data_IF_925263622447
#
_entry.id   IF_925263622447
#
_cell.length_a   1.000
_cell.length_b   1.000
_cell.length_c   1.000
_cell.angle_alpha   90.00
_cell.angle_beta   90.00
_cell.angle_gamma   90.00
#
_symmetry.space_group_name_H-M   'P 1'
#
loop_
_entity.id
_entity.type
_entity.pdbx_description
1 polymer ?
#
# COMPACT_ATOMS: atom_id res chain seq x y z
N UNK A 1 43.87 -12.06 28.10
CA UNK A 1 42.06 -11.51 27.94
C UNK A 1 41.45 -11.33 29.50
N UNK A 2 41.43 -9.95 29.88
CA UNK A 2 41.14 -9.05 31.23
C UNK A 2 40.69 -8.13 31.04
N UNK A 3 42.31 -7.53 30.72
CA UNK A 3 41.55 -6.05 29.98
C UNK A 3 40.49 -5.59 28.86
N UNK A 4 40.64 -6.92 27.91
CA UNK A 4 39.79 -6.97 26.47
C UNK A 4 38.44 -7.01 26.90
N UNK A 5 37.89 -7.61 28.07
CA UNK A 5 36.74 -7.90 28.53
C UNK A 5 36.29 -6.65 29.82
N UNK A 6 37.55 -6.00 30.15
CA UNK A 6 36.70 -5.00 31.10
C UNK A 6 36.86 -4.11 30.19
N UNK A 7 37.41 -3.38 28.89
CA UNK A 7 37.85 -2.29 27.91
C UNK A 7 36.04 -2.49 27.60
N UNK A 8 35.10 -4.02 27.01
CA UNK A 8 34.36 -4.18 26.29
C UNK A 8 33.22 -3.98 27.42
N UNK A 9 33.19 -4.12 29.02
CA UNK A 9 32.30 -4.02 29.91
C UNK A 9 32.04 -2.50 30.26
N UNK A 10 33.37 -1.32 29.87
CA UNK A 10 33.66 -0.59 30.06
C UNK A 10 32.85 0.83 28.89
N UNK A 11 32.97 -0.27 27.94
CA UNK A 11 32.45 0.07 26.37
C UNK A 11 30.73 0.23 26.85
N UNK A 12 30.27 -0.99 26.50
CA UNK A 12 29.11 -1.56 27.10
C UNK A 12 28.32 -0.26 28.18
N UNK A 13 28.83 -0.28 29.50
CA UNK A 13 27.99 0.41 30.12
C UNK A 13 28.34 2.04 30.36
N UNK A 14 29.24 2.55 29.97
CA UNK A 14 29.65 4.14 29.55
C UNK A 14 29.27 4.50 28.34
N UNK A 15 29.47 3.75 26.84
CA UNK A 15 29.03 4.37 25.83
C UNK A 15 28.42 3.88 25.16
N UNK A 16 27.63 2.98 25.36
CA UNK A 16 26.41 2.05 24.93
C UNK A 16 24.94 2.11 25.68
N UNK A 17 24.84 1.73 26.50
CA UNK A 17 23.40 1.35 27.46
C UNK A 17 23.23 3.27 27.81
N UNK A 18 24.36 4.00 27.90
CA UNK A 18 24.41 5.57 28.99
C UNK A 18 24.65 6.69 28.04
N UNK A 19 24.54 6.30 26.62
CA UNK A 19 25.32 6.88 25.77
C UNK A 19 24.62 8.66 25.87
N UNK A 20 23.40 8.65 25.74
CA UNK A 20 22.47 9.99 25.58
C UNK A 20 22.74 10.70 26.56
N UNK A 21 23.57 10.36 27.90
CA UNK A 21 23.51 11.06 29.24
C UNK A 21 25.42 11.22 29.15
N UNK A 22 25.67 10.16 28.65
CA UNK A 22 27.51 10.17 28.68
C UNK A 22 28.49 10.92 27.77
N UNK A 23 27.44 11.49 26.05
CA UNK A 23 28.06 12.18 25.40
C UNK A 23 28.26 13.40 25.41
N UNK A 24 29.41 13.49 26.71
CA UNK A 24 30.04 15.37 26.82
C UNK A 24 31.19 15.75 25.18
N UNK A 25 31.57 15.26 24.43
CA UNK A 25 32.18 15.58 23.17
C UNK A 25 30.55 15.42 21.74
N UNK A 26 29.09 15.50 22.57
CA UNK A 26 28.16 15.56 21.57
C UNK A 26 28.30 14.96 20.35
N UNK A 27 28.93 13.62 20.21
CA UNK A 27 29.32 12.90 18.87
C UNK A 27 27.71 12.35 18.44
N UNK A 28 27.47 11.22 19.33
CA UNK A 28 26.63 10.80 19.05
C UNK A 28 25.46 11.25 19.24
N UNK A 29 24.90 12.61 19.94
CA UNK A 29 23.61 12.99 19.55
C UNK A 29 23.48 13.84 18.65
N UNK A 30 24.91 14.77 17.82
CA UNK A 30 24.65 15.39 16.91
C UNK A 30 24.65 14.13 15.79
N UNK A 31 25.47 12.92 16.09
CA UNK A 31 24.71 11.64 14.60
C UNK A 31 23.09 11.78 14.96
N UNK A 32 22.61 11.49 15.55
CA UNK A 32 20.77 11.80 16.08
C UNK A 32 20.03 12.47 15.56
N UNK A 33 20.43 13.88 16.09
CA UNK A 33 19.58 15.04 15.75
C UNK A 33 19.80 15.62 13.75
N UNK A 34 21.17 15.18 13.56
CA UNK A 34 20.66 15.24 12.05
C UNK A 34 20.26 14.38 11.08
N UNK A 35 20.06 13.05 11.95
CA UNK A 35 19.02 12.16 11.56
C UNK A 35 17.39 12.93 11.78
N UNK A 36 17.29 13.12 12.83
CA UNK A 36 15.72 13.26 13.62
C UNK A 36 15.26 14.87 12.93
N UNK A 37 16.30 15.50 13.14
CA UNK A 37 16.03 16.70 12.48
C UNK A 37 15.26 17.68 11.20
N UNK A 38 14.89 15.77 10.43
CA UNK A 38 14.62 16.00 8.80
C UNK A 38 12.99 16.06 9.09
N UNK A 39 12.68 17.26 7.75
CA UNK A 39 11.03 16.67 7.40
C UNK A 39 10.71 15.47 7.73
N UNK A 40 9.71 15.04 8.12
CA UNK A 40 8.92 13.36 8.67
C UNK A 40 8.91 12.27 7.72
N UNK A 41 8.92 12.67 6.04
CA UNK A 41 8.84 11.75 5.06
C UNK A 41 10.51 11.72 4.91
N UNK A 42 11.41 12.69 4.62
CA UNK A 42 12.87 12.88 4.44
C UNK A 42 13.37 11.68 5.58
N UNK A 43 13.00 11.48 7.21
CA UNK A 43 12.98 11.02 8.17
C UNK A 43 13.21 9.54 8.09
N UNK A 44 11.64 9.29 7.90
CA UNK A 44 11.47 8.10 7.76
C UNK A 44 11.96 6.99 6.34
N UNK A 45 12.58 8.25 5.47
CA UNK A 45 13.12 7.17 4.51
C UNK A 45 14.79 7.05 4.85
N UNK A 46 14.75 7.88 5.55
CA UNK A 46 16.62 7.65 6.07
C UNK A 46 17.06 6.11 7.34
N UNK A 47 16.01 6.79 8.09
CA UNK A 47 15.92 5.85 9.18
C UNK A 47 15.22 4.12 8.25
N UNK A 48 13.88 3.81 7.46
CA UNK A 48 14.20 2.51 6.69
C UNK A 48 15.28 2.29 5.81
N UNK A 49 16.33 3.23 5.32
CA UNK A 49 17.55 2.47 4.46
C UNK A 49 18.48 2.39 5.77
N UNK A 50 18.32 2.94 7.06
CA UNK A 50 19.54 2.48 7.84
C UNK A 50 19.14 0.94 8.45
N UNK A 51 17.89 1.02 8.67
CA UNK A 51 16.96 -0.09 9.34
C UNK A 51 17.46 -1.64 8.23
N UNK A 52 17.47 -1.31 6.69
CA UNK A 52 18.82 -2.34 5.50
C UNK A 52 19.63 -2.41 5.69
N UNK A 53 20.47 -1.21 5.98
CA UNK A 53 21.79 -1.75 6.76
C UNK A 53 21.99 -2.36 7.53
N UNK A 54 21.13 -2.40 8.61
CA UNK A 54 21.69 -3.31 9.76
C UNK A 54 20.81 -4.82 9.24
N UNK A 55 19.74 -4.77 8.79
CA UNK A 55 19.67 -6.47 8.33
C UNK A 55 19.94 -7.00 7.70
N UNK A 56 20.89 -6.38 6.55
CA UNK A 56 21.71 -6.76 5.29
C UNK A 56 22.83 -7.06 5.48
N UNK A 57 23.44 -6.12 6.68
CA UNK A 57 24.83 -5.53 6.82
C UNK A 57 25.48 -4.42 6.19
N UNK A 58 25.10 -4.37 4.61
CA UNK A 58 25.02 -3.46 3.84
C UNK A 58 23.77 -3.15 2.59
N UNK A 59 23.61 -1.93 2.26
CA UNK A 59 23.14 -1.78 1.13
C UNK A 59 23.06 -1.28 -0.74
N UNK A 60 22.84 -1.34 -1.31
CA UNK A 60 23.93 -0.27 -2.54
C UNK A 60 23.85 1.02 -2.57
N UNK A 61 24.86 1.57 -2.81
CA UNK A 61 24.51 2.91 -2.38
C UNK A 61 24.38 3.29 -4.27
N UNK A 62 22.92 3.77 -3.97
CA UNK A 62 22.49 4.66 -5.08
C UNK A 62 22.45 5.92 -5.63
N UNK A 63 22.77 6.64 -4.35
CA UNK A 63 23.54 8.03 -4.19
C UNK A 63 22.30 9.02 -4.46
N UNK A 64 21.12 8.13 -3.36
CA UNK A 64 19.60 9.08 -3.41
C UNK A 64 19.62 10.26 -2.61
N UNK A 65 18.96 11.11 -2.36
CA UNK A 65 19.56 12.18 -1.95
C UNK A 65 19.31 12.11 -0.12
N UNK A 66 18.49 10.97 0.46
CA UNK A 66 18.01 10.28 1.68
C UNK A 66 19.72 9.54 2.21
N UNK A 67 20.10 8.64 0.81
CA UNK A 67 21.79 7.86 1.36
C UNK A 67 22.77 9.30 1.65
N UNK A 68 22.45 9.99 0.67
CA UNK A 68 23.62 11.25 0.90
C UNK A 68 23.15 11.66 2.34
N UNK A 69 21.90 12.31 2.76
CA UNK A 69 21.87 13.09 3.99
C UNK A 69 21.90 11.62 5.53
N UNK A 70 21.83 10.48 4.91
CA UNK A 70 22.10 9.38 5.85
C UNK A 70 23.51 8.95 6.13
N UNK A 71 24.79 9.78 4.96
CA UNK A 71 25.76 9.86 4.57
C UNK A 71 26.66 10.54 5.53
N UNK A 72 25.80 11.91 5.33
CA UNK A 72 26.10 13.34 6.08
C UNK A 72 26.01 12.94 7.71
N UNK A 73 25.04 12.13 7.76
CA UNK A 73 24.95 11.65 9.20
C UNK A 73 26.10 11.42 9.91
N UNK A 74 26.58 10.51 9.53
CA UNK A 74 28.04 9.66 9.80
C UNK A 74 27.67 8.07 10.40
N UNK A 75 26.21 8.11 10.60
CA UNK A 75 25.70 6.78 10.60
C UNK A 75 26.39 5.29 9.82
N UNK A 76 26.15 6.19 8.29
CA UNK A 76 26.73 4.75 7.13
C UNK A 76 28.04 5.65 6.74
N UNK A 77 29.27 4.68 6.00
CA UNK A 77 29.94 4.75 5.12
C UNK A 77 29.84 3.94 3.85
N UNK A 78 29.88 5.19 2.75
CA UNK A 78 30.05 4.22 1.09
C UNK A 78 31.50 3.26 1.04
N UNK A 79 31.40 2.29 0.62
CA UNK A 79 32.82 1.45 0.32
C UNK A 79 32.17 0.51 -0.64
N UNK A 80 32.89 0.14 -1.87
CA UNK A 80 32.70 -0.34 -2.21
C UNK A 80 31.27 -0.60 -3.29
N UNK A 81 30.99 0.59 -3.43
CA UNK A 81 29.73 0.80 -3.89
C UNK A 81 28.17 0.48 -3.23
N UNK A 82 28.88 0.41 -1.70
CA UNK A 82 27.80 -0.30 -0.68
C UNK A 82 27.76 0.80 0.28
N UNK A 83 26.40 0.99 1.07
CA UNK A 83 26.71 1.43 2.38
C UNK A 83 26.99 0.38 3.55
N UNK A 84 27.97 0.50 4.28
CA UNK A 84 28.33 -0.26 5.51
C UNK A 84 27.97 0.56 6.70
N UNK A 85 27.30 0.07 7.96
CA UNK A 85 27.33 0.92 9.18
C UNK A 85 28.58 1.31 9.71
N UNK A 86 29.06 2.69 9.83
CA UNK A 86 30.34 3.07 9.81
C UNK A 86 31.19 2.48 11.14
N UNK A 87 30.40 2.35 12.23
CA UNK A 87 31.84 1.62 13.09
C UNK A 87 30.12 0.85 13.90
N UNK A 88 30.71 -0.07 14.91
CA UNK A 88 30.42 -1.13 15.56
C UNK A 88 28.89 -0.75 16.51
N UNK A 89 29.97 0.63 16.79
CA UNK A 89 29.29 1.80 18.46
C UNK A 89 28.07 1.99 18.03
N UNK A 90 28.03 2.73 17.00
CA UNK A 90 26.89 3.58 16.33
C UNK A 90 25.91 2.49 15.97
N UNK A 91 26.20 1.04 15.62
CA UNK A 91 25.52 -0.09 15.51
C UNK A 91 24.38 -0.07 16.54
N UNK A 92 25.43 -0.13 17.32
CA UNK A 92 25.04 -0.79 19.40
C UNK A 92 24.32 0.24 19.65
N UNK A 93 24.48 1.93 19.59
CA UNK A 93 23.53 2.74 19.88
C UNK A 93 22.15 2.79 19.03
N UNK A 94 22.54 3.08 17.93
CA UNK A 94 21.49 3.02 16.65
C UNK A 94 21.15 1.79 16.20
N UNK A 95 20.35 0.69 16.66
CA UNK A 95 20.34 -0.24 17.06
C UNK A 95 18.68 -0.40 16.59
N UNK A 96 18.22 -1.75 16.25
CA UNK A 96 16.88 -2.16 15.34
C UNK A 96 15.64 -1.18 16.48
N UNK A 97 15.96 -1.29 17.41
CA UNK A 97 15.22 -0.68 18.65
C UNK A 97 15.10 0.26 19.16
N UNK A 98 16.19 0.85 18.86
CA UNK A 98 15.80 2.81 18.76
C UNK A 98 15.59 2.99 17.25
N UNK A 99 15.73 2.45 16.02
CA UNK A 99 14.40 2.57 14.90
C UNK A 99 13.23 2.62 15.34
N UNK A 100 12.70 1.32 15.59
CA UNK A 100 11.36 0.65 15.50
C UNK A 100 10.85 2.16 16.53
N UNK A 101 11.78 2.71 17.56
CA UNK A 101 11.20 3.27 18.42
C UNK A 101 10.67 4.52 17.78
N UNK A 102 11.58 5.12 17.05
CA UNK A 102 11.78 6.59 15.94
C UNK A 102 10.99 6.52 15.10
N UNK A 103 10.88 5.25 14.45
CA UNK A 103 9.66 5.14 13.72
C UNK A 103 8.17 4.86 13.93
N UNK A 104 7.86 4.45 15.07
CA UNK A 104 6.68 3.70 16.07
C UNK A 104 6.55 5.62 15.92
N UNK A 105 7.43 6.40 16.31
CA UNK A 105 6.65 8.27 16.50
C UNK A 105 6.49 8.55 15.33
N UNK A 106 6.61 8.32 14.13
CA UNK A 106 6.38 8.98 13.01
C UNK A 106 4.63 8.22 12.56
N UNK A 107 4.52 6.99 13.03
CA UNK A 107 2.55 6.60 13.08
C UNK A 107 1.69 7.41 13.62
N UNK A 108 1.04 7.51 13.44
CA UNK A 108 -0.35 8.49 14.67
C UNK A 108 -1.17 7.43 15.07
N UNK A 109 -1.02 6.73 14.61
CA UNK A 109 -1.99 5.34 15.79
C UNK A 109 -0.81 4.16 16.05
N UNK A 110 0.36 4.86 16.18
CA UNK A 110 1.27 3.36 16.54
C UNK A 110 1.07 2.78 17.83
N UNK A 111 0.74 3.28 18.63
CA UNK A 111 0.36 2.68 20.30
C UNK A 111 -0.86 1.81 19.96
N UNK A 112 -2.20 2.36 18.93
CA UNK A 112 -2.99 1.11 18.88
C UNK A 112 -2.77 0.09 18.51
N UNK A 113 -1.78 0.27 17.00
CA UNK A 113 -1.07 -0.52 16.80
C UNK A 113 -0.72 -2.18 17.04
N UNK A 114 0.02 -1.38 18.17
CA UNK A 114 1.11 -1.99 18.76
C UNK A 114 0.07 -2.89 19.73
N UNK A 115 -0.61 -2.41 20.43
CA UNK A 115 -1.61 -2.59 21.57
C UNK A 115 -2.33 -3.72 20.75
N UNK A 116 -2.90 -4.03 19.30
CA UNK A 116 -3.72 -4.70 18.22
C UNK A 116 -2.72 -6.15 18.13
N UNK A 117 -1.52 -5.63 17.72
CA UNK A 117 -0.61 -6.71 17.36
C UNK A 117 -0.37 -7.08 18.46
N UNK A 118 0.07 -7.26 19.37
CA UNK A 118 -0.22 -8.09 21.22
C UNK A 118 -1.16 -8.70 21.23
N UNK A 119 -2.57 -8.10 21.37
CA UNK A 119 -3.42 -8.53 22.07
C UNK A 119 -4.37 -9.58 20.96
N UNK A 120 -4.33 -8.99 19.55
CA UNK A 120 -5.24 -9.01 18.39
C UNK A 120 -6.15 -9.15 19.04
N UNK A 121 -7.11 -7.97 19.54
CA UNK A 121 -8.13 -7.15 19.96
C UNK A 121 -8.80 -6.35 19.05
N UNK A 122 -9.56 -6.89 18.08
CA UNK A 122 -10.28 -6.15 16.95
C UNK A 122 -11.17 -4.06 17.77
N UNK A 123 -11.03 -4.55 18.91
CA UNK A 123 -11.87 -2.89 19.45
C UNK A 123 -10.74 -1.93 19.11
N UNK A 124 -9.02 -2.53 19.29
CA UNK A 124 -8.31 -1.45 18.77
C UNK A 124 -8.06 -0.63 17.55
N UNK A 125 -8.71 -1.60 16.37
CA UNK A 125 -8.67 -1.08 14.91
C UNK A 125 -9.55 0.21 14.85
N UNK A 126 -8.48 0.67 13.66
CA UNK A 126 -9.54 1.80 13.86
C UNK A 126 -10.80 1.94 13.03
N UNK A 127 -11.70 3.14 13.44
CA UNK A 127 -13.01 2.61 12.88
C UNK A 127 -13.33 4.60 12.78
N UNK A 128 -13.85 4.80 11.54
CA UNK A 128 -14.30 6.27 10.99
C UNK A 128 -13.77 7.02 10.75
N UNK A 129 -13.57 8.21 11.27
CA UNK A 129 -12.59 9.51 11.43
C UNK A 129 -10.95 8.83 11.43
N UNK A 130 -11.09 8.01 12.50
CA UNK A 130 -9.59 7.49 12.87
C UNK A 130 -9.22 6.83 11.36
N UNK A 131 -9.90 6.01 10.50
CA UNK A 131 -9.55 4.91 9.50
C UNK A 131 -9.33 5.56 8.86
N UNK A 132 -10.25 6.90 8.25
CA UNK A 132 -10.08 7.65 7.73
C UNK A 132 -8.60 8.40 7.16
N UNK A 133 -7.90 8.67 8.23
CA UNK A 133 -6.87 9.69 8.37
C UNK A 133 -5.79 8.67 8.41
N UNK A 134 -5.91 7.11 9.51
CA UNK A 134 -4.98 6.09 9.29
C UNK A 134 -4.85 6.08 7.62
N UNK A 135 -6.16 6.01 6.72
CA UNK A 135 -5.82 5.49 5.44
C UNK A 135 -4.72 6.47 4.37
N UNK A 136 -5.48 7.71 4.81
CA UNK A 136 -4.52 9.11 4.04
C UNK A 136 -3.55 9.26 4.29
N UNK A 137 -3.13 9.04 5.89
CA UNK A 137 -1.57 8.72 6.36
C UNK A 137 -0.55 7.82 5.55
N UNK A 138 -1.40 6.65 5.27
CA UNK A 138 -0.73 5.09 4.53
C UNK A 138 -0.76 5.58 3.34
N UNK A 139 -1.20 6.17 2.62
CA UNK A 139 -0.95 6.74 0.88
C UNK A 139 -0.27 7.92 1.08
N UNK A 140 -0.17 8.22 1.71
CA UNK A 140 1.17 9.54 1.61
C UNK A 140 2.58 8.94 2.39
N UNK A 141 2.65 7.85 2.38
CA UNK A 141 4.08 7.29 2.94
C UNK A 141 4.73 6.56 1.75
N UNK A 142 5.77 6.54 1.09
CA UNK A 142 6.81 6.41 0.13
C UNK A 142 7.03 4.57 0.61
N UNK A 143 6.90 4.64 1.89
CA UNK A 143 7.17 2.63 2.01
C UNK A 143 6.29 2.62 3.84
N UNK A 144 5.56 1.49 3.68
CA UNK A 144 4.65 0.80 4.54
C UNK A 144 5.63 -0.03 4.88
N UNK A 145 5.69 -0.68 6.60
CA UNK A 145 5.94 -1.61 7.40
C UNK A 145 4.96 -2.48 7.32
N UNK A 146 5.18 -3.74 6.98
CA UNK A 146 4.20 -5.10 7.17
C UNK A 146 2.89 -4.88 8.30
N UNK A 147 3.67 -4.72 9.39
CA UNK A 147 2.68 -4.30 10.26
C UNK A 147 1.70 -2.83 10.31
N UNK A 148 2.00 -2.17 9.92
CA UNK A 148 1.05 -0.91 8.89
C UNK A 148 0.45 -1.48 8.19
N UNK A 149 0.95 -1.47 7.53
CA UNK A 149 -0.50 -2.18 5.80
C UNK A 149 -1.20 -3.38 6.33
N UNK A 150 -0.72 -4.54 7.27
CA UNK A 150 -1.24 -5.30 8.39
C UNK A 150 -2.69 -4.58 8.94
N UNK A 151 -2.45 -3.66 10.00
CA UNK A 151 -3.53 -3.00 10.38
C UNK A 151 -4.30 -1.91 10.09
N UNK A 152 -4.03 -1.22 9.13
CA UNK A 152 -5.00 -0.56 8.21
C UNK A 152 -5.75 -1.52 7.70
N UNK A 153 -5.20 -2.65 6.91
CA UNK A 153 -5.79 -3.65 6.43
C UNK A 153 -7.09 -4.12 6.97
N UNK A 154 -7.01 -4.81 8.17
CA UNK A 154 -7.78 -5.17 9.29
C UNK A 154 -9.04 -4.21 9.86
N UNK A 155 -8.58 -2.87 10.28
CA UNK A 155 -9.39 -2.21 10.27
C UNK A 155 -10.21 -1.80 8.89
N UNK A 156 -10.02 -1.79 7.99
CA UNK A 156 -10.63 -2.02 6.48
C UNK A 156 -11.50 -3.08 6.83
N UNK A 157 -10.87 -4.12 7.25
CA UNK A 157 -12.22 -5.71 6.73
C UNK A 157 -13.49 -5.60 8.07
N UNK A 158 -12.85 -5.56 9.23
CA UNK A 158 -13.26 -5.02 10.03
C UNK A 158 -15.17 -3.58 9.73
N UNK A 159 -14.30 -2.69 9.17
CA UNK A 159 -15.78 -1.53 9.33
C UNK A 159 -16.77 -2.25 8.19
N UNK A 160 -15.97 -2.72 7.16
CA UNK A 160 -16.63 -3.58 6.05
C UNK A 160 -17.76 -4.69 6.38
N UNK A 161 -17.00 -5.16 7.83
CA UNK A 161 -18.15 -6.03 8.44
C UNK A 161 -18.95 -6.22 9.17
N UNK A 162 -18.50 -4.56 9.96
CA UNK A 162 -19.58 -4.03 10.72
C UNK A 162 -20.90 -3.14 9.52
N UNK A 163 -20.22 -2.79 8.72
CA UNK A 163 -21.33 -2.17 7.63
C UNK A 163 -22.33 -3.77 7.27
N UNK A 164 -21.62 -4.62 6.38
CA UNK A 164 -22.76 -5.51 6.58
C UNK A 164 -23.69 -5.84 7.09
N UNK A 165 -23.01 -6.09 9.14
CA UNK A 165 -23.96 -6.63 9.93
C UNK A 165 -24.99 -5.74 9.99
N UNK A 166 -24.77 -4.32 10.14
CA UNK A 166 -25.47 -2.98 9.83
C UNK A 166 -26.69 -3.16 8.48
N UNK A 167 -26.54 -3.42 7.50
CA UNK A 167 -27.46 -3.58 6.38
C UNK A 167 -27.78 -5.08 6.70
N UNK A 168 -27.69 -5.97 7.64
CA UNK A 168 -28.29 -7.50 7.49
C UNK A 168 -29.52 -6.78 7.88
N UNK A 169 -29.45 -6.05 9.41
CA UNK A 169 -29.75 -6.05 10.24
C UNK A 169 -30.95 -4.76 10.46
N UNK A 170 -30.77 -4.19 9.37
CA UNK A 170 -32.12 -3.15 8.77
C UNK A 170 -32.64 -4.38 7.43
N UNK A 171 -32.54 -4.77 6.97
CA UNK A 171 -33.14 -5.62 5.80
C UNK A 171 -33.75 -6.12 6.69
N UNK A 172 -33.69 -7.30 8.04
CA UNK A 172 -34.20 -7.85 8.93
C UNK A 172 -35.32 -7.15 9.97
N UNK A 173 -35.05 -5.65 10.29
CA UNK A 173 -36.32 -5.01 10.80
C UNK A 173 -37.23 -4.38 9.98
N UNK A 174 -36.69 -3.93 8.33
CA UNK A 174 -37.87 -3.75 7.46
C UNK A 174 -38.30 -4.98 7.33
N UNK A 175 -37.84 -6.25 6.77
CA UNK A 175 -39.00 -7.14 6.96
C UNK A 175 -39.60 -7.53 7.94
N UNK A 176 -39.48 -7.30 9.54
CA UNK A 176 -40.30 -7.42 10.17
C UNK A 176 -41.08 -6.17 10.57
N UNK A 177 -40.90 -5.08 10.22
CA UNK A 177 -42.07 -4.10 9.67
C UNK A 177 -43.05 -4.24 8.60
N UNK A 178 -42.53 -4.99 8.07
CA UNK A 178 -43.57 -5.29 6.18
C UNK A 178 -44.29 -6.55 7.11
N UNK A 179 -43.93 -7.33 7.55
CA UNK A 179 -44.99 -8.48 8.10
C UNK A 179 -45.67 -8.01 9.30
N UNK A 180 -45.39 -6.88 10.23
CA UNK A 180 -46.60 -6.17 10.92
C UNK A 180 -47.69 -5.36 10.38
N UNK A 181 -46.75 -4.86 9.14
CA UNK A 181 -47.96 -4.23 9.01
C UNK A 181 -49.05 -5.12 7.72
N UNK A 182 -48.45 -5.69 7.23
CA UNK A 182 -49.35 -6.74 6.52
C UNK A 182 -50.53 -7.58 7.56
N UNK A 183 -49.81 -8.08 8.89
CA UNK A 183 -50.79 -8.34 9.59
C UNK A 183 -51.87 -7.56 9.94
N UNK A 184 -51.47 -6.58 10.73
CA UNK A 184 -52.01 -4.89 10.87
C UNK A 184 -53.12 -4.98 9.81
N UNK A 185 -52.84 -4.91 8.45
CA UNK A 185 -53.83 -4.68 7.34
C UNK A 185 -54.63 -6.00 6.79
N UNK A 186 -54.24 -7.08 7.43
CA UNK A 186 -55.10 -8.07 7.43
C UNK A 186 -56.15 -8.14 8.40
N UNK A 187 -55.61 -7.79 9.32
CA UNK A 187 -57.11 -7.40 10.69
C UNK A 187 -57.84 -6.38 10.59
N UNK A 188 -57.12 -5.41 9.66
CA UNK A 188 -58.20 -4.45 9.53
C UNK A 188 -59.38 -4.55 8.67
N UNK A 189 -59.12 -5.32 7.35
CA UNK A 189 -59.43 -5.55 6.17
C UNK A 189 -60.61 -7.14 6.59
N UNK A 190 -60.19 -7.45 8.25
CA UNK A 190 -61.32 -8.67 8.54
C UNK A 190 -61.83 -7.89 9.07
N UNK A 191 -61.87 -6.99 10.18
CA UNK A 191 -62.43 -6.67 11.05
C UNK A 191 -63.71 -5.27 10.28
N UNK A 192 -63.26 -4.90 9.04
CA UNK A 192 -64.22 -4.28 7.79
C UNK A 192 -65.15 -5.21 7.33
N UNK A 193 -64.52 -6.07 6.68
CA UNK A 193 -65.86 -7.57 6.51
C UNK A 193 -67.10 -7.60 7.40
N UNK A 194 -66.46 -7.62 8.60
CA UNK A 194 -67.26 -8.39 9.81
C UNK A 194 -68.23 -6.88 10.02
N UNK A 195 -67.62 -5.68 9.78
CA UNK A 195 -68.78 -4.55 10.17
C UNK A 195 -69.43 -4.22 9.22
N UNK A 196 -69.02 -4.55 7.54
CA UNK A 196 -69.95 -4.45 6.60
C UNK A 196 -70.83 -5.05 6.35
N UNK A 197 -70.69 -6.81 6.37
CA UNK A 197 -71.45 -8.11 7.29
C UNK A 197 -72.81 -7.70 8.05
N UNK A 198 -71.89 -6.84 9.30
CA UNK A 198 -73.13 -6.49 10.18
C UNK A 198 -73.78 -5.30 9.99
N UNK A 199 -73.71 -4.55 8.87
CA UNK A 199 -74.22 -2.99 8.22
C UNK A 199 -75.14 -3.92 7.58
N UNK A 200 -74.78 -4.70 6.49
CA UNK A 200 -75.72 -5.51 5.57
C UNK A 200 -76.84 -6.31 6.24
N UNK A 201 -76.47 -6.71 7.45
CA UNK A 201 -77.39 -7.54 8.60
C UNK A 201 -78.85 -6.42 9.28
N UNK A 202 -77.85 -5.34 9.66
CA UNK A 202 -78.88 -4.07 10.43
C UNK A 202 -79.61 -3.31 8.92
N UNK A 203 -79.00 -3.40 8.04
CA UNK A 203 -79.94 -2.88 6.70
C UNK A 203 -81.02 -3.79 6.19
N UNK A 204 -80.91 -5.48 6.34
CA UNK A 204 -81.19 -5.98 5.55
C UNK A 204 -82.95 -6.39 7.25
N UNK A 205 -82.50 -6.02 8.25
CA UNK A 205 -83.41 -6.58 9.50
C UNK A 205 -83.97 -5.26 9.27
N UNK A 206 -83.56 -3.59 8.79
CA UNK A 206 -84.77 -2.28 8.69
C UNK A 206 -85.10 -2.66 7.89
N UNK A 207 -84.82 -2.79 6.18
CA UNK A 207 -85.37 -3.41 5.25
C UNK A 207 -86.87 -4.72 5.77
N UNK A 208 -86.58 -5.74 6.41
CA UNK A 208 -87.64 -6.34 7.16
C UNK A 208 -88.83 -5.91 8.23
N UNK A 209 -88.20 -4.85 9.29
CA UNK A 209 -89.05 -4.23 10.24
C UNK A 209 -89.69 -3.38 9.32
N UNK A 210 -89.46 -2.53 8.54
CA UNK A 210 -90.17 -1.82 7.27
C UNK A 210 -91.24 -2.33 6.52
N UNK A 211 -90.56 -3.59 5.97
CA UNK A 211 -91.84 -4.51 5.74
C UNK A 211 -92.32 -5.51 6.15
N UNK A 212 -91.88 -5.62 7.97
CA UNK A 212 -93.85 -5.88 8.57
C UNK A 212 -94.21 -4.85 9.33
N UNK A 213 -93.91 -3.66 8.93
CA UNK A 213 -94.27 -2.48 9.71
C UNK A 213 -95.95 -2.35 7.95
N UNK A 214 -95.37 -2.35 6.92
CA UNK A 214 -95.81 -2.25 5.95
C UNK A 214 -96.52 -3.53 5.44
N UNK A 215 -96.24 -4.52 5.92
CA UNK A 215 -97.35 -5.81 5.95
C UNK A 215 -98.71 -5.85 6.63
N UNK A 216 -98.52 -4.66 7.34
CA UNK A 216 -100.33 -5.10 8.66
C UNK A 216 -100.77 -3.81 8.17
N UNK A 217 -100.38 -2.74 7.13
CA UNK A 217 -101.83 -1.77 6.55
C UNK A 217 -102.06 -1.96 5.41
N UNK A 218 -102.19 -3.28 4.55
CA UNK A 218 -102.27 -3.37 3.20
C UNK A 218 -103.33 -5.00 3.10
N UNK A 219 -104.27 -4.75 4.19
CA UNK A 219 -105.47 -5.89 4.20
C UNK A 219 -107.02 -5.35 4.43
N UNK A 220 -106.52 -3.52 4.64
CA UNK A 220 -108.38 -3.52 5.75
C UNK A 220 -108.13 -2.12 4.55
N UNK A 221 -108.06 -1.53 3.88
CA UNK A 221 -108.79 -0.79 3.52
C UNK A 221 -109.50 -0.90 2.52
N UNK A 222 -110.40 -2.10 1.88
CA UNK A 222 -111.02 -2.17 0.52
C UNK A 222 -112.90 -3.04 1.42
N UNK A 223 -113.51 -3.15 2.24
CA UNK A 223 -114.50 -2.64 2.49
C UNK A 223 -114.46 -2.11 3.85
N UNK A 224 -115.49 -0.99 3.81
CA UNK A 224 -116.41 -0.40 4.65
C UNK A 224 -117.09 0.89 4.59
N UNK A 225 -117.09 0.97 3.04
CA UNK A 225 -118.01 1.98 2.66
C UNK A 225 -118.86 1.39 2.73
N UNK A 226 -120.25 1.57 4.11
CA UNK A 226 -121.50 1.61 4.23
C UNK A 226 -122.18 1.79 5.93
N UNK A 227 -122.66 2.49 6.26
CA UNK A 227 -123.61 2.54 7.12
C UNK A 227 -122.85 2.79 8.81
N UNK A 228 -123.55 4.04 9.39
CA UNK A 228 -124.24 4.85 9.40
C UNK A 228 -124.07 6.11 9.65
N UNK A 229 -124.55 7.07 9.22
CA UNK A 229 -124.57 8.81 9.65
C UNK A 229 -126.30 8.60 9.50
N UNK A 230 -126.98 8.39 10.48
CA UNK A 230 -128.18 8.54 10.45
C UNK A 230 -128.74 8.96 12.28
N UNK A 231 -128.33 10.21 12.84
CA UNK A 231 -129.58 10.56 13.60
C UNK A 231 -129.60 11.97 14.11
N UNK A 232 -130.22 13.12 13.96
CA UNK A 232 -130.67 14.18 14.54
C UNK A 232 -132.28 13.95 14.26
N UNK A 233 -132.98 14.76 15.04
CA UNK A 233 -133.99 14.56 16.39
C UNK A 233 -135.25 14.73 15.97
N UNK A 234 -135.61 13.94 17.26
CA UNK A 234 -137.26 14.89 18.28
C UNK A 234 -137.70 13.69 19.00
N UNK A 235 -138.77 14.38 19.75
CA UNK A 235 -138.64 13.84 21.19
C UNK A 235 -140.27 13.34 21.18
N UNK A 236 -140.64 12.83 23.00
CA UNK A 236 -141.78 12.10 23.80
C UNK A 236 -142.25 10.89 23.44
N UNK A 237 -141.23 10.06 24.60
CA UNK A 237 -142.20 9.60 25.38
C UNK A 237 -141.41 9.01 26.60
N UNK A 238 -142.09 9.35 28.14
CA UNK A 238 -141.52 9.55 29.44
C UNK A 238 -141.54 8.22 30.37
N UNK A 239 -140.39 8.09 30.74
CA UNK A 239 -140.36 7.38 32.18
C UNK A 239 -139.31 6.11 32.39
N UNK A 240 -138.56 7.05 33.50
CA UNK A 240 -136.90 5.63 33.42
C UNK A 240 -135.71 6.02 32.77
N UNK A 241 -134.70 6.29 33.91
CA UNK A 241 -132.99 6.06 32.92
C UNK A 241 -132.76 7.52 32.75
N UNK A 242 -132.64 8.41 33.66
CA UNK A 242 -132.36 9.37 33.74
C UNK A 242 -130.35 8.94 34.44
N UNK A 243 -130.68 8.17 35.14
CA UNK A 243 -129.95 7.63 36.08
C UNK A 243 -128.72 7.17 35.22
N UNK A 244 -128.99 6.18 34.29
CA UNK A 244 -128.15 5.59 33.50
C UNK A 244 -127.61 6.41 32.37
N UNK A 245 -127.83 7.18 32.02
CA UNK A 245 -127.68 8.42 30.93
C UNK A 245 -126.48 9.11 31.21
N UNK A 246 -126.42 9.58 33.14
CA UNK A 246 -125.47 10.01 32.98
C UNK A 246 -124.35 9.56 33.77
N UNK A 247 -124.54 8.29 33.80
CA UNK A 247 -123.29 7.08 34.41
C UNK A 247 -122.25 6.48 33.30
N UNK A 248 -123.40 6.44 31.80
CA UNK A 248 -122.55 6.35 30.63
C UNK A 248 -121.58 7.21 30.24
N UNK A 249 -122.65 9.05 30.81
CA UNK A 249 -121.85 10.51 29.93
C UNK A 249 -120.44 10.02 31.03
N UNK A 250 -120.76 9.50 32.22
CA UNK A 250 -119.40 10.30 33.40
C UNK A 250 -118.53 8.76 32.73
N UNK A 251 -118.72 7.87 32.53
CA UNK A 251 -117.63 6.49 31.73
C UNK A 251 -117.30 6.71 30.38
N UNK A 252 -117.70 7.49 29.68
CA UNK A 252 -117.46 8.07 28.52
C UNK A 252 -116.50 9.07 28.46
N UNK A 253 -116.90 9.90 29.34
CA UNK A 253 -115.61 11.16 29.66
C UNK A 253 -114.74 10.55 30.31
N UNK A 254 -114.82 9.70 31.31
CA UNK A 254 -113.45 9.14 32.37
C UNK A 254 -112.44 8.18 30.90
N UNK A 255 -113.28 6.99 29.96
CA UNK A 255 -112.35 6.93 29.09
C UNK A 255 -111.90 7.86 28.03
N UNK A 256 -112.78 8.97 27.30
CA UNK A 256 -111.68 10.03 26.55
C UNK A 256 -110.81 10.49 27.56
N UNK A 257 -110.64 10.92 28.89
CA UNK A 257 -109.62 11.39 29.52
C UNK A 257 -108.02 10.25 29.53
N UNK A 258 -109.09 9.22 29.69
CA UNK A 258 -107.98 7.83 29.45
C UNK A 258 -107.53 7.56 28.19
N UNK A 259 -108.17 8.40 27.16
CA UNK A 259 -107.38 8.26 25.85
C UNK A 259 -106.50 9.27 25.79
N UNK A 260 -106.93 10.66 26.24
CA UNK A 260 -106.45 11.87 26.16
C UNK A 260 -104.73 12.00 26.59
N UNK A 261 -105.03 11.27 27.88
CA UNK A 261 -103.66 11.28 28.81
C UNK A 261 -102.65 9.99 28.06
N UNK A 262 -103.63 8.96 27.04
CA UNK A 262 -102.53 7.75 26.54
C UNK A 262 -101.93 8.47 25.50
N UNK A 263 -102.81 9.49 24.45
CA UNK A 263 -102.44 9.69 23.46
C UNK A 263 -101.17 10.76 23.63
N UNK A 264 -101.42 11.64 24.51
CA UNK A 264 -100.17 12.75 24.92
C UNK A 264 -98.90 12.25 25.77
N UNK A 265 -99.43 10.69 25.85
CA UNK A 265 -97.96 9.77 26.43
C UNK A 265 -97.25 9.28 24.82
N UNK A 266 -97.63 8.64 24.11
CA UNK A 266 -97.30 8.43 22.80
C UNK A 266 -96.75 9.78 22.13
N UNK A 267 -97.73 10.51 22.22
CA UNK A 267 -96.85 12.04 21.72
C UNK A 267 -95.32 12.39 22.08
N UNK A 268 -95.56 12.34 23.92
CA UNK A 268 -94.04 12.17 24.26
C UNK A 268 -92.51 10.99 23.94
N UNK A 269 -93.64 9.81 23.69
CA UNK A 269 -92.56 9.03 23.11
C UNK A 269 -92.24 8.94 21.84
N UNK A 270 -92.93 9.43 20.95
CA UNK A 270 -92.59 9.73 19.41
C UNK A 270 -91.58 11.09 19.43
N UNK A 271 -91.43 12.20 19.65
CA UNK A 271 -90.86 13.01 20.06
C UNK A 271 -89.76 12.35 20.76
N UNK A 272 -89.06 11.27 22.11
CA UNK A 272 -88.47 10.99 22.07
C UNK A 272 -87.35 9.97 21.46
N UNK A 273 -88.17 9.21 20.77
CA UNK A 273 -87.59 8.35 19.25
C UNK A 273 -87.20 9.21 18.17
N UNK A 274 -87.89 10.09 17.72
CA UNK A 274 -87.32 10.81 16.71
C UNK A 274 -85.52 12.01 17.10
N UNK A 275 -85.78 12.01 18.29
CA UNK A 275 -84.76 13.28 19.08
C UNK A 275 -83.43 11.90 18.92
N UNK A 276 -83.86 10.69 19.47
CA UNK A 276 -82.64 9.52 19.63
C UNK A 276 -82.42 9.08 18.16
N UNK A 277 -83.05 9.10 16.98
CA UNK A 277 -82.71 8.75 15.60
C UNK A 277 -81.91 9.88 15.11
N UNK A 278 -81.77 11.31 15.27
CA UNK A 278 -81.30 12.28 15.08
C UNK A 278 -79.69 12.38 15.74
N UNK A 279 -79.75 12.22 17.17
CA UNK A 279 -78.38 11.62 17.73
C UNK A 279 -77.79 10.20 16.73
N UNK A 280 -78.34 9.24 16.63
CA UNK A 280 -78.01 7.93 15.61
C UNK A 280 -77.47 8.39 14.45
N UNK A 281 -78.03 9.26 13.92
CA UNK A 281 -77.82 10.15 12.13
C UNK A 281 -77.07 10.68 12.31
N UNK A 282 -76.51 11.68 13.08
CA UNK A 282 -75.21 12.82 13.38
C UNK A 282 -73.93 11.49 13.93
N UNK A 283 -73.91 10.66 14.76
CA UNK A 283 -73.21 9.52 15.02
C UNK A 283 -72.91 9.02 13.79
N UNK A 284 -73.52 8.01 12.72
CA UNK A 284 -73.40 7.55 11.45
C UNK A 284 -72.25 8.61 10.72
N UNK A 285 -73.19 9.66 10.61
CA UNK A 285 -71.88 10.65 9.98
C UNK A 285 -70.75 11.09 10.34
N UNK A 286 -70.64 11.05 11.44
CA UNK A 286 -69.40 11.45 12.03
C UNK A 286 -68.17 10.20 11.74
N UNK A 287 -69.10 8.86 12.03
CA UNK A 287 -67.89 7.61 11.64
C UNK A 287 -67.79 7.72 9.99
N UNK A 288 -68.58 8.20 9.92
CA UNK A 288 -68.25 7.92 8.17
C UNK A 288 -67.36 9.08 7.65
N UNK A 289 -67.39 10.13 8.03
CA UNK A 289 -66.36 11.12 7.90
C UNK A 289 -64.34 10.58 8.38
N UNK A 290 -64.64 10.14 9.39
CA UNK A 290 -63.71 9.43 9.92
C UNK A 290 -63.00 8.32 9.14
N UNK A 291 -63.83 7.14 8.72
CA UNK A 291 -63.67 6.22 8.03
C UNK A 291 -62.96 6.78 6.65
N UNK A 292 -63.86 8.05 6.02
CA UNK A 292 -63.18 8.30 4.42
C UNK A 292 -61.58 8.94 5.00
N UNK A 293 -61.18 9.72 5.60
CA UNK A 293 -60.33 10.09 6.49
C UNK A 293 -59.32 9.53 6.74
N UNK A 294 -59.63 8.44 7.30
CA UNK A 294 -58.32 7.01 7.61
C UNK A 294 -58.41 6.05 6.25
N UNK A 295 -59.35 6.06 5.41
CA UNK A 295 -58.74 5.46 3.73
C UNK A 295 -57.63 6.45 2.83
N UNK A 296 -58.31 7.96 2.99
CA UNK A 296 -56.98 9.09 2.75
C UNK A 296 -55.77 9.02 2.94
N UNK A 297 -56.01 8.73 4.48
CA UNK A 297 -54.35 8.25 5.25
C UNK A 297 -53.79 7.22 4.67
N UNK A 298 -54.21 6.19 4.69
CA UNK A 298 -53.78 4.66 4.42
C UNK A 298 -53.09 5.04 2.49
N UNK A 299 -54.12 5.36 1.97
CA UNK A 299 -53.72 5.93 0.90
C UNK A 299 -52.20 6.47 0.66
N UNK A 300 -52.17 8.00 1.07
CA UNK A 300 -50.82 8.58 1.06
C UNK A 300 -49.81 7.97 1.90
N UNK A 301 -50.23 6.77 3.09
CA UNK A 301 -49.04 5.88 3.35
C UNK A 301 -48.56 5.11 2.31
N UNK A 302 -49.41 4.32 1.59
CA UNK A 302 -49.14 3.37 0.72
C UNK A 302 -48.08 3.83 -0.43
N UNK A 303 -48.38 5.13 -0.66
CA UNK A 303 -47.71 5.90 -2.05
C UNK A 303 -46.39 6.47 -1.32
N UNK A 304 -45.96 6.96 -0.34
CA UNK A 304 -44.70 7.39 0.81
C UNK A 304 -44.11 5.82 1.12
N UNK A 305 -44.67 4.74 1.39
CA UNK A 305 -43.85 3.66 0.85
C UNK A 305 -43.38 2.90 -0.16
N UNK A 306 -44.10 3.30 -1.39
CA UNK A 306 -43.69 2.71 -2.68
C UNK A 306 -42.73 3.63 -3.21
N UNK A 307 -42.91 5.54 -2.72
CA UNK A 307 -41.77 5.89 -3.41
C UNK A 307 -40.71 5.95 -2.10
N UNK A 308 -40.37 5.55 -1.24
CA UNK A 308 -39.36 5.11 -0.45
C UNK A 308 -39.11 4.01 -0.98
N UNK A 309 -39.64 3.30 -1.16
CA UNK A 309 -38.70 1.70 -1.86
C UNK A 309 -38.33 1.64 -3.19
N UNK A 310 -39.01 2.80 -4.11
CA UNK A 310 -38.40 3.44 -5.34
C UNK A 310 -36.63 4.00 -4.92
N UNK A 311 -37.11 4.76 -4.01
CA UNK A 311 -35.64 5.44 -3.85
C UNK A 311 -34.29 4.46 -3.25
N UNK A 312 -34.95 3.25 -2.50
CA UNK A 312 -34.14 2.61 -1.97
C UNK A 312 -33.21 1.63 -2.94
N UNK A 313 -34.16 1.15 -4.33
CA UNK A 313 -33.88 0.35 -5.16
C UNK A 313 -32.97 1.02 -5.84
N UNK A 314 -33.42 2.51 -5.84
CA UNK A 314 -32.30 3.43 -6.74
C UNK A 314 -30.74 3.53 -6.61
N UNK A 315 -31.01 3.60 -5.41
CA UNK A 315 -29.95 3.43 -3.81
C UNK A 315 -28.86 2.14 -4.49
N UNK A 316 -29.70 0.98 -4.44
CA UNK A 316 -28.84 0.16 -4.25
C UNK A 316 -28.33 0.16 -6.06
N UNK A 317 -28.94 0.35 -6.71
CA UNK A 317 -28.32 0.07 -8.35
C UNK A 317 -27.64 1.00 -8.37
N UNK A 318 -26.91 2.40 -7.34
CA UNK A 318 -26.21 2.97 -7.89
C UNK A 318 -24.68 2.49 -6.47
N UNK A 319 -25.28 1.71 -5.49
CA UNK A 319 -24.27 1.32 -4.91
C UNK A 319 -23.40 0.16 -5.91
N UNK A 320 -24.34 -0.85 -6.54
CA UNK A 320 -24.06 -2.09 -7.17
C UNK A 320 -22.73 -1.46 -8.64
N UNK A 321 -23.26 0.04 -9.22
CA UNK A 321 -22.85 0.49 -10.33
C UNK A 321 -21.03 1.34 -9.52
N UNK A 322 -21.01 1.65 -8.63
CA UNK A 322 -19.81 2.00 -7.46
C UNK A 322 -19.19 0.90 -7.47
N UNK A 323 -19.60 -0.43 -7.36
CA UNK A 323 -19.10 -1.52 -6.67
C UNK A 323 -18.22 -1.98 -8.05
N UNK A 324 -18.64 -2.40 -8.91
CA UNK A 324 -18.50 -2.61 -10.43
C UNK A 324 -17.33 -1.59 -11.23
N UNK A 325 -17.85 -0.22 -10.53
CA UNK A 325 -16.30 0.64 -11.54
C UNK A 325 -14.97 0.19 -9.84
N UNK A 326 -15.19 0.24 -8.57
CA UNK A 326 -14.14 -0.19 -8.19
C UNK A 326 -13.50 -1.04 -8.30
N UNK A 327 -14.38 -2.60 -8.72
CA UNK A 327 -13.88 -3.80 -9.37
C UNK A 327 -13.29 -3.76 -10.52
N UNK A 328 -13.20 -2.61 -11.43
CA UNK A 328 -13.11 -2.40 -12.73
C UNK A 328 -11.24 -0.98 -12.39
N UNK A 329 -11.65 -0.32 -11.66
CA UNK A 329 -10.29 0.14 -11.06
C UNK A 329 -9.24 -0.82 -10.67
N UNK A 330 -9.13 -1.84 -10.33
CA UNK A 330 -8.57 -2.22 -8.96
C UNK A 330 -8.06 -3.62 -9.99
N UNK A 331 -9.18 -3.98 -11.27
CA UNK A 331 -8.38 -4.81 -12.43
C UNK A 331 -7.41 -3.86 -13.15
N UNK A 332 -7.36 -2.87 -13.11
CA UNK A 332 -6.68 -1.99 -13.62
C UNK A 332 -5.60 -1.32 -13.41
N UNK A 333 -5.29 -1.42 -11.86
CA UNK A 333 -4.27 -1.36 -10.94
C UNK A 333 -3.14 -2.55 -11.05
N UNK A 334 -4.23 -3.84 -11.02
CA UNK A 334 -2.86 -4.68 -10.79
C UNK A 334 -2.90 -5.37 -12.06
N UNK A 335 -3.26 -4.64 -13.47
CA UNK A 335 -2.69 -4.20 -14.57
C UNK A 335 -1.22 -3.46 -14.85
N UNK A 336 -2.09 -2.63 -14.25
CA UNK A 336 -0.44 -1.61 -13.98
C UNK A 336 0.65 -2.07 -13.03
N UNK A 337 0.68 -2.59 -11.99
CA UNK A 337 1.56 -3.33 -11.19
C UNK A 337 2.29 -4.26 -12.08
N UNK A 338 1.69 -5.55 -12.78
CA UNK A 338 2.11 -6.48 -13.30
C UNK A 338 3.16 -5.83 -14.73
N UNK A 339 3.13 -4.74 -15.19
CA UNK A 339 3.99 -3.80 -16.40
C UNK A 339 5.06 -2.79 -15.34
N UNK A 340 4.58 -2.65 -14.19
CA UNK A 340 5.64 -2.34 -13.35
C UNK A 340 6.60 -3.25 -12.66
N UNK A 341 6.61 -4.20 -12.69
CA UNK A 341 7.16 -5.56 -12.16
C UNK A 341 7.73 -6.01 -13.27
N UNK A 342 7.00 -6.10 -14.65
CA UNK A 342 7.90 -6.46 -15.72
C UNK A 342 8.93 -5.42 -15.78
N UNK A 343 9.05 -3.54 -16.21
CA UNK A 343 9.72 -2.88 -16.23
C UNK A 343 10.94 -2.81 -14.79
N UNK A 344 10.66 -3.18 -13.89
CA UNK A 344 11.64 -3.42 -12.76
C UNK A 344 12.41 -4.64 -12.86
N UNK A 345 11.81 -5.93 -13.94
CA UNK A 345 12.55 -6.88 -14.15
C UNK A 345 13.68 -6.69 -15.56
N UNK A 346 13.15 -5.45 -16.28
CA UNK A 346 14.22 -5.16 -16.98
C UNK A 346 15.34 -4.23 -17.06
N UNK A 347 14.87 -3.38 -15.86
CA UNK A 347 16.03 -2.43 -15.34
C UNK A 347 16.96 -2.98 -14.69
N UNK A 348 16.84 -4.58 -13.72
CA UNK A 348 17.71 -5.45 -12.95
C UNK A 348 18.28 -6.12 -14.17
N UNK A 349 17.79 -6.49 -15.09
CA UNK A 349 18.90 -7.61 -16.42
C UNK A 349 19.95 -6.16 -17.11
N UNK A 350 19.38 -5.27 -17.50
CA UNK A 350 20.17 -4.23 -17.81
C UNK A 350 21.24 -3.78 -17.12
N UNK A 351 21.16 -3.47 -15.81
CA UNK A 351 22.02 -3.30 -14.63
C UNK A 351 22.58 -4.42 -14.53
N UNK A 352 22.56 -5.36 -14.58
CA UNK A 352 23.40 -6.64 -14.62
C UNK A 352 24.78 -6.24 -15.74
N UNK A 353 23.40 -6.67 -17.01
CA UNK A 353 24.38 -6.21 -18.35
C UNK A 353 25.50 -5.05 -17.96
N UNK A 354 25.08 -4.03 -17.35
CA UNK A 354 25.71 -2.79 -17.40
C UNK A 354 26.73 -3.35 -16.67
N UNK A 355 26.99 -4.10 -15.39
CA UNK A 355 27.86 -4.25 -14.32
C UNK A 355 28.95 -5.22 -15.66
N UNK A 356 28.90 -6.29 -16.10
CA UNK A 356 29.76 -7.52 -17.05
C UNK A 356 30.61 -6.52 -17.95
N UNK A 357 30.00 -5.46 -18.27
CA UNK A 357 30.44 -4.38 -19.92
C UNK A 357 31.57 -3.68 -18.66
N UNK A 358 30.98 -3.19 -17.61
CA UNK A 358 32.28 -2.75 -16.66
C UNK A 358 33.23 -3.35 -16.21
N UNK A 359 32.86 -4.45 -16.01
CA UNK A 359 33.94 -5.52 -15.55
C UNK A 359 35.34 -5.96 -16.68
N UNK A 360 34.17 -5.96 -17.56
CA UNK A 360 34.93 -6.44 -19.13
C UNK A 360 35.83 -4.91 -19.15
N UNK A 361 35.37 -4.30 -19.23
CA UNK A 361 35.97 -2.85 -19.81
C UNK A 361 37.53 -2.81 -18.95
N UNK A 362 37.27 -3.54 -17.64
CA UNK A 362 38.36 -2.90 -16.55
C UNK A 362 39.51 -4.11 -16.72
N UNK A 363 38.93 -5.46 -16.95
CA UNK A 363 39.57 -6.21 -17.22
C UNK A 363 40.65 -5.65 -18.87
N UNK A 364 40.17 -5.53 -20.09
CA UNK A 364 40.88 -5.07 -21.30
C UNK A 364 41.81 -3.87 -20.49
N UNK A 365 41.28 -3.03 -19.84
CA UNK A 365 42.18 -1.63 -19.57
C UNK A 365 43.41 -2.16 -18.61
N UNK A 366 43.47 -3.13 -17.65
CA UNK A 366 44.74 -4.01 -17.09
C UNK A 366 45.28 -4.88 -17.90
N UNK A 367 44.74 -5.60 -19.18
CA UNK A 367 45.62 -6.38 -20.03
C UNK A 367 45.98 -5.39 -21.23
N UNK A 368 45.45 -4.21 -21.24
CA UNK A 368 46.39 -3.15 -22.22
C UNK A 368 47.73 -2.61 -21.69
N UNK A 369 47.28 -2.18 -20.04
CA UNK A 369 48.31 -1.63 -19.29
C UNK A 369 49.82 -2.77 -19.52
N UNK A 370 49.40 -3.91 -19.04
CA UNK A 370 49.64 -5.08 -18.99
C UNK A 370 51.40 -4.94 -20.78
N UNK A 371 50.01 -5.06 -21.78
CA UNK A 371 50.70 -5.05 -22.82
C UNK A 371 51.84 -3.78 -23.46
N UNK A 372 51.44 -2.47 -22.88
CA UNK A 372 52.04 -1.55 -22.80
C UNK A 372 53.56 -1.75 -21.92
N UNK A 373 53.44 -2.00 -20.64
CA UNK A 373 54.70 -2.30 -19.69
C UNK A 373 55.42 -3.31 -20.85
N UNK A 374 54.97 -4.66 -21.15
CA UNK A 374 55.67 -5.23 -21.82
C UNK A 374 56.69 -4.48 -23.14
N UNK A 375 55.83 -4.03 -23.95
CA UNK A 375 56.30 -2.98 -25.27
C UNK A 375 57.63 -2.29 -24.44
N UNK A 376 57.14 -1.30 -23.63
CA UNK A 376 58.72 -0.80 -23.01
C UNK A 376 59.63 -1.10 -22.59
N UNK A 377 59.02 -2.61 -22.24
CA UNK A 377 60.86 -3.55 -21.83
C UNK A 377 61.09 -3.91 -22.94
N UNK A 378 60.43 -4.73 -23.72
CA UNK A 378 61.37 -4.86 -24.91
C UNK A 378 62.07 -4.08 -25.91
N UNK A 379 61.38 -2.69 -25.83
CA UNK A 379 62.30 -1.52 -26.73
C UNK A 379 63.43 -0.88 -25.68
N UNK A 380 63.25 -0.99 -24.02
CA UNK A 380 64.62 -0.72 -23.58
C UNK A 380 65.49 -2.11 -23.76
N UNK A 381 65.01 -2.87 -24.01
CA UNK A 381 65.99 -4.63 -24.11
C UNK A 381 66.51 -3.90 -25.86
N UNK A 382 65.70 -3.84 -26.63
CA UNK A 382 66.36 -3.49 -27.98
C UNK A 382 67.56 -2.17 -27.86
N UNK A 383 67.52 -1.15 -27.25
CA UNK A 383 68.45 -0.11 -27.23
C UNK A 383 69.18 -0.42 -26.29
N UNK A 384 69.51 -1.49 -25.82
CA UNK A 384 70.77 -2.33 -24.69
C UNK A 384 71.44 -3.09 -25.50
N UNK A 385 70.53 -3.87 -26.57
CA UNK A 385 71.10 -4.76 -27.25
C UNK A 385 72.26 -3.51 -28.23
N UNK A 386 71.41 -2.92 -28.89
CA UNK A 386 71.97 -1.54 -29.92
C UNK A 386 73.40 -1.26 -29.23
N UNK A 387 73.27 -0.54 -28.02
CA UNK A 387 74.62 -0.06 -27.23
C UNK A 387 75.87 -1.01 -27.53
N UNK A 388 75.18 -2.39 -27.25
CA UNK A 388 76.61 -3.59 -26.80
C UNK A 388 77.01 -4.11 -28.56
N UNK A 389 76.17 -4.09 -29.53
CA UNK A 389 76.90 -3.97 -30.87
C UNK A 389 77.29 -3.35 -31.07
N UNK A 390 77.08 -1.79 -30.85
CA UNK A 390 77.98 -0.32 -31.44
C UNK A 390 79.11 -0.40 -30.24
N UNK A 391 78.95 -1.34 -29.14
CA UNK A 391 80.20 -0.84 -28.52
C UNK A 391 81.43 -2.61 -28.88
N UNK A 392 80.77 -3.81 -29.23
CA UNK A 392 81.08 -4.99 -29.97
C UNK A 392 82.05 -4.18 -31.02
N UNK A 393 81.10 -3.33 -32.02
CA UNK A 393 81.89 -2.96 -33.24
C UNK A 393 83.20 -2.09 -33.23
N UNK A 394 82.83 -1.30 -32.16
CA UNK A 394 84.20 -0.33 -31.58
C UNK A 394 85.32 -1.12 -30.82
N UNK A 395 84.85 -1.86 -30.37
CA UNK A 395 86.29 -3.18 -29.67
C UNK A 395 86.72 -3.88 -31.14
N UNK A 396 86.07 -4.08 -31.70
CA UNK A 396 87.06 -5.20 -32.86
C UNK A 396 87.56 -3.98 -34.26
N UNK A 397 86.75 -2.50 -34.34
CA UNK A 397 87.73 -2.03 -34.76
C UNK A 397 89.04 -1.70 -34.12
N UNK A 398 89.28 -1.38 -32.96
CA UNK A 398 90.13 -1.08 -31.90
C UNK A 398 91.58 -2.35 -31.97
N UNK A 399 90.47 -3.52 -31.95
CA UNK A 399 91.93 -4.52 -32.15
C UNK A 399 92.25 -4.63 -33.83
N UNK A 400 91.81 -4.51 -34.81
CA UNK A 400 92.35 -4.24 -36.00
C UNK A 400 92.94 -3.20 -36.15
N UNK A 401 92.61 -2.01 -35.74
CA UNK A 401 93.57 -0.57 -35.71
C UNK A 401 95.19 -1.08 -35.15
N UNK A 402 95.24 -2.14 -33.60
CA UNK A 402 96.24 -2.42 -33.16
C UNK A 402 96.74 -3.00 -33.62
N UNK A 403 96.08 -4.10 -34.01
CA UNK A 403 97.04 -5.13 -34.92
C UNK A 403 97.69 -4.53 -36.53
N UNK A 404 97.04 -3.76 -37.21
CA UNK A 404 97.62 -2.36 -37.90
C UNK A 404 98.77 -2.20 -37.78
N UNK A 405 98.78 -1.32 -37.03
CA UNK A 405 99.79 -0.69 -35.73
C UNK A 405 101.06 -1.44 -35.92
N UNK A 406 100.90 -2.54 -35.38
CA UNK A 406 101.70 -3.77 -34.93
C UNK A 406 102.40 -4.24 -36.41
N UNK A 407 101.40 -4.55 -37.01
CA UNK A 407 101.78 -4.65 -38.83
C UNK A 407 103.06 -3.43 -39.44
N UNK A 408 102.50 -2.37 -39.64
CA UNK A 408 103.53 -0.97 -39.35
C UNK A 408 104.07 -0.92 -38.84
N UNK A 409 104.64 -0.99 -38.27
CA UNK A 409 105.94 -1.16 -36.65
C UNK A 409 106.67 -2.04 -37.34
N UNK A 410 105.90 -3.37 -37.46
CA UNK A 410 107.07 -4.27 -37.73
C UNK A 410 107.45 -4.21 -39.43
N UNK A 411 106.89 -3.47 -40.26
CA UNK A 411 107.29 -3.63 -41.56
C UNK A 411 108.53 -2.45 -41.79
N UNK A 412 108.27 -1.34 -40.45
CA UNK A 412 109.54 -0.49 -40.24
C UNK A 412 110.87 -1.13 -39.65
N UNK A 413 110.35 -1.73 -39.06
CA UNK A 413 111.74 -2.51 -37.63
C UNK A 413 112.38 -3.50 -39.08
N UNK A 414 111.49 -4.27 -40.13
CA UNK A 414 111.97 -4.97 -40.76
C UNK A 414 113.07 -4.29 -41.76
N UNK A 415 112.31 -3.17 -43.01
CA UNK A 415 112.90 -2.17 -43.33
C UNK A 415 114.29 -1.67 -43.08
N UNK A 416 114.44 -1.71 -41.41
CA UNK A 416 115.43 -0.88 -41.24
C UNK A 416 116.53 -2.43 -40.90
N UNK A 417 116.26 -3.27 -40.49
CA UNK A 417 117.13 -4.19 -39.91
C UNK A 417 117.46 -4.81 -42.07
N UNK A 418 116.69 -4.49 -43.13
CA UNK A 418 117.63 -4.96 -43.89
C UNK A 418 118.46 -3.93 -44.84
N UNK A 419 118.01 -2.68 -43.98
CA UNK A 419 119.07 -1.34 -44.29
C UNK A 419 120.48 -1.87 -43.51
N UNK A 420 120.51 -2.12 -42.55
CA UNK A 420 121.39 -2.45 -41.77
C UNK A 420 122.17 -3.71 -42.18
N UNK A 421 121.39 -4.63 -42.86
CA UNK A 421 122.10 -5.85 -42.99
C UNK A 421 122.52 -6.13 -44.53
N UNK A 422 122.46 -4.63 -45.34
CA UNK A 422 122.69 -4.36 -46.70
C UNK A 422 124.04 -3.98 -46.52
N UNK A 423 123.91 -2.85 -45.56
CA UNK A 423 125.51 -2.58 -45.19
C UNK A 423 126.25 -3.47 -44.16
N UNK A 424 126.09 -4.35 -43.79
CA UNK A 424 126.95 -5.38 -43.26
C UNK A 424 127.82 -6.19 -44.05
N UNK A 425 126.52 -7.14 -45.50
CA UNK A 425 126.75 -7.78 -46.31
C UNK A 425 128.19 -7.68 -47.02
N UNK A 426 128.78 -8.36 -47.05
CA UNK A 426 130.32 -8.18 -47.66
C UNK A 426 131.41 -7.36 -46.52
N UNK A 427 131.33 -6.82 -45.32
CA UNK A 427 132.31 -6.65 -44.58
C UNK A 427 132.83 -7.50 -43.46
N UNK A 428 133.51 -7.38 -42.78
CA UNK A 428 133.84 -8.66 -41.69
C UNK A 428 133.48 -7.56 -40.37
N UNK A 429 132.47 -6.73 -40.57
CA UNK A 429 131.84 -5.69 -38.88
C UNK A 429 131.20 -6.51 -38.23
N UNK A 430 131.54 -7.13 -36.50
CA UNK A 430 130.25 -7.53 -36.22
C UNK A 430 129.21 -6.61 -36.11
N UNK A 431 127.69 -7.40 -35.84
CA UNK A 431 126.60 -6.80 -35.88
C UNK A 431 126.25 -5.83 -34.69
N UNK A 432 126.28 -4.35 -34.98
CA UNK A 432 125.63 -3.50 -34.27
C UNK A 432 124.91 -3.86 -32.83
N UNK A 433 124.31 -3.18 -31.99
CA UNK A 433 122.97 -3.29 -31.03
C UNK A 433 121.60 -2.69 -31.65
N UNK A 434 122.17 -1.88 -32.51
CA UNK A 434 120.84 -1.69 -33.26
C UNK A 434 120.23 -2.32 -34.41
N UNK A 435 121.06 -3.44 -34.98
CA UNK A 435 120.86 -4.22 -35.77
C UNK A 435 120.57 -5.15 -34.93
N UNK A 436 120.88 -5.99 -33.92
CA UNK A 436 119.58 -7.14 -33.18
C UNK A 436 118.59 -6.53 -32.53
N UNK A 437 118.52 -5.20 -32.58
CA UNK A 437 117.32 -4.92 -31.52
C UNK A 437 116.59 -4.86 -33.48
N UNK A 438 116.61 -4.68 -34.07
CA UNK A 438 115.87 -4.45 -35.23
C UNK A 438 115.81 -6.03 -35.81
N UNK A 439 116.23 -6.40 -35.70
CA UNK A 439 115.95 -8.13 -36.00
C UNK A 439 114.90 -8.93 -34.94
N UNK A 440 115.50 -8.66 -33.69
CA UNK A 440 114.30 -8.94 -32.34
C UNK A 440 112.91 -8.37 -32.01
N UNK A 441 113.02 -6.86 -32.95
CA UNK A 441 111.69 -6.55 -33.02
C UNK A 441 110.62 -6.91 -34.52
N UNK A 442 111.72 -7.23 -35.59
CA UNK A 442 110.75 -8.07 -36.61
C UNK A 442 110.72 -9.03 -36.61
N UNK A 443 111.30 -9.86 -35.29
CA UNK A 443 110.93 -11.63 -35.51
C UNK A 443 110.01 -11.60 -34.24
N UNK A 444 109.98 -10.66 -33.34
CA UNK A 444 108.44 -10.54 -32.53
C UNK A 444 106.95 -10.39 -33.24
N UNK A 445 106.93 -9.24 -34.42
CA UNK A 445 106.01 -9.18 -35.59
C UNK A 445 106.10 -10.64 -36.26
N UNK A 446 106.95 -11.21 -36.57
CA UNK A 446 106.26 -12.01 -37.84
C UNK A 446 106.18 -13.28 -36.71
N UNK A 447 106.10 -13.49 -35.50
CA UNK A 447 105.81 -14.53 -34.55
C UNK A 447 104.65 -14.17 -34.36
N UNK A 448 104.53 -12.63 -34.10
CA UNK A 448 103.05 -12.26 -33.22
C UNK A 448 101.60 -12.52 -34.50
N UNK A 449 102.37 -11.78 -35.68
CA UNK A 449 100.92 -11.59 -36.81
C UNK A 449 101.13 -12.86 -37.50
N UNK A 450 102.20 -13.50 -37.50
CA UNK A 450 102.05 -14.64 -38.56
C UNK A 450 101.73 -15.97 -37.98
N UNK A 451 102.50 -16.09 -36.59
CA UNK A 451 102.40 -17.38 -35.68
C UNK A 451 103.80 -18.13 -36.03
N UNK A 452 104.58 -17.28 -36.95
CA UNK A 452 106.46 -17.93 -37.55
C UNK A 452 106.99 -17.82 -36.55
N UNK A 453 107.38 -18.80 -35.59
CA UNK A 453 108.91 -19.21 -35.29
C UNK A 453 109.88 -19.64 -36.06
N UNK A 454 110.84 -19.40 -35.62
CA UNK A 454 112.04 -19.23 -36.31
C UNK A 454 112.46 -20.84 -36.11
N UNK A 455 112.56 -21.98 -37.35
CA UNK A 455 112.92 -23.31 -36.96
C UNK A 455 114.65 -23.28 -37.45
N UNK A 456 114.68 -22.51 -36.06
CA UNK A 456 116.40 -22.86 -35.43
C UNK A 456 116.12 -23.18 -33.87
N UNK A 457 115.43 -24.12 -33.27
CA UNK A 457 115.91 -24.74 -31.90
C UNK A 457 116.43 -26.21 -32.32
N UNK A 458 117.55 -26.31 -32.57
CA UNK A 458 118.39 -28.08 -32.60
C UNK A 458 117.70 -28.26 -30.80
N UNK A 459 116.79 -29.05 -31.04
CA UNK A 459 116.79 -29.83 -29.74
C UNK A 459 116.98 -31.46 -30.33
N UNK A 460 117.95 -31.46 -29.62
CA UNK A 460 118.67 -32.72 -29.80
C UNK A 460 118.55 -33.66 -28.65
N UNK A 461 117.63 -35.08 -29.05
CA UNK A 461 117.28 -35.48 -28.62
C UNK A 461 118.01 -36.33 -27.38
N UNK A 462 117.79 -36.20 -26.29
CA UNK A 462 118.79 -37.20 -25.19
C UNK A 462 117.94 -36.85 -24.10
N UNK A 463 116.81 -37.95 -23.54
CA UNK A 463 116.71 -38.47 -22.54
C UNK A 463 115.76 -37.91 -21.34
N UNK A 464 114.78 -38.07 -21.19
CA UNK A 464 113.91 -38.89 -19.84
C UNK A 464 114.20 -38.23 -18.46
N UNK A 465 113.55 -37.24 -18.06
CA UNK A 465 112.51 -37.89 -16.78
C UNK A 465 111.41 -36.99 -16.88
#
# INVERSE_FOLDING_TARGET
>A
GDLAESIARLVQSQVIDRWEANDEQTHLRTIRDRVLERPEQERREILGIYERVLAAGSVRAEDSAEQMALRLSGLVVKRDGRLWSYNRIYRSVFDGVWIEGELARLCPFAEQMMAWVRDRDDSRLLRGQALREGREWGMAQVRLRSEEVGFIQASLDLERQEERAAAQGALAAQEEANRILQAATAEAEGKLAVAEEEAERKVAAATRKANRRNAVSLVGAALALTVAAIAVPSSIKAGFDRDQAQRDEQKSQQEKGQLETEKSTLEQRLKSIQQKEKQAQQKVTLAQKQFQQAQQNLATAKRNVEAANQQMQGALAAAQAAQQKEQQANQQLAGANQKIAAADQQLQTAQQQASIAQQQAATAATVANEAEQKTELANQMLQAVGIQVDAAKAQAVRLAGQQLLGLVQGIRAAGKYQQLSTKLKGTDKQPTPEWMEAKLQTQAVLTNVYGIQERNSLKSNQGIV
#
